data_IF_629209813038
#
_entry.id   IF_629209813038
#
_cell.length_a   1.000
_cell.length_b   1.000
_cell.length_c   1.000
_cell.angle_alpha   90.00
_cell.angle_beta   90.00
_cell.angle_gamma   90.00
#
_symmetry.space_group_name_H-M   'P 1'
#
loop_
_entity.id
_entity.type
_entity.pdbx_description
1 polymer ?
#
# COMPACT_ATOMS: atom_id res chain seq x y z
N UNK A 1 -12.25 14.86 27.85
CA UNK A 1 -11.57 14.01 27.30
C UNK A 1 -10.55 14.10 26.63
N UNK A 2 -10.41 13.68 26.95
CA UNK A 2 -9.35 13.73 26.28
C UNK A 2 -9.46 12.83 25.13
N UNK A 3 -9.88 13.43 24.28
CA UNK A 3 -9.29 12.62 23.57
C UNK A 3 -8.27 11.75 23.46
N UNK A 4 -7.94 10.35 22.95
CA UNK A 4 -7.44 9.59 22.53
C UNK A 4 -6.68 10.47 21.54
N UNK A 5 -5.30 10.74 21.19
CA UNK A 5 -4.78 11.25 20.29
C UNK A 5 -3.79 10.15 19.95
N UNK A 6 -3.99 9.80 18.68
CA UNK A 6 -3.23 8.63 18.41
C UNK A 6 -1.68 9.33 17.93
N UNK A 7 -0.58 8.80 18.26
CA UNK A 7 0.70 9.02 18.43
C UNK A 7 1.68 9.44 16.85
N UNK A 8 1.56 9.81 16.47
CA UNK A 8 2.12 9.67 14.67
C UNK A 8 3.39 9.75 15.24
N UNK A 9 4.08 9.06 13.99
CA UNK A 9 5.85 8.85 13.64
C UNK A 9 6.17 9.13 12.29
N UNK A 10 7.08 9.44 12.09
CA UNK A 10 7.36 10.07 10.84
C UNK A 10 8.47 8.90 10.73
N UNK A 11 8.71 8.42 10.05
CA UNK A 11 10.00 7.25 9.54
C UNK A 11 10.52 7.10 7.80
N UNK A 12 11.70 7.47 7.88
CA UNK A 12 12.79 6.97 6.48
C UNK A 12 11.84 6.03 6.27
N UNK A 13 11.97 5.98 4.48
CA UNK A 13 11.66 5.02 3.75
C UNK A 13 12.84 4.23 3.44
N UNK A 14 13.37 3.09 3.94
CA UNK A 14 14.60 2.33 3.62
C UNK A 14 14.44 1.90 2.49
N UNK A 15 13.30 1.77 1.48
CA UNK A 15 12.97 0.77 0.48
C UNK A 15 13.76 1.57 -0.74
N UNK A 16 14.46 0.74 -1.46
CA UNK A 16 14.67 1.51 -2.92
C UNK A 16 13.36 1.33 -3.67
N UNK A 17 13.31 2.60 -4.61
CA UNK A 17 12.21 2.78 -5.21
C UNK A 17 11.31 1.40 -5.73
N UNK A 18 10.57 1.09 -5.72
CA UNK A 18 9.54 0.21 -6.89
C UNK A 18 10.26 -1.08 -6.46
N UNK A 19 11.08 -1.37 -5.25
CA UNK A 19 11.21 -2.57 -4.42
C UNK A 19 9.76 -3.12 -3.30
N UNK A 20 8.99 -3.47 -4.22
CA UNK A 20 7.43 -4.06 -3.48
C UNK A 20 8.14 -5.14 -2.36
N UNK A 21 8.47 -5.93 -2.67
CA UNK A 21 8.80 -7.63 -2.19
C UNK A 21 9.36 -6.78 -0.44
N UNK A 22 10.60 -5.73 -0.85
CA UNK A 22 11.06 -4.69 0.46
C UNK A 22 9.99 -3.54 0.85
N UNK A 23 9.45 -3.31 0.52
CA UNK A 23 8.57 -2.50 1.08
C UNK A 23 6.95 -3.09 2.27
N UNK A 24 6.87 -4.68 1.30
CA UNK A 24 5.94 -5.26 1.96
C UNK A 24 6.22 -5.55 3.32
N UNK A 25 7.43 -6.41 2.65
CA UNK A 25 8.12 -6.88 4.33
C UNK A 25 8.26 -5.62 5.48
N UNK A 26 8.60 -4.65 4.68
CA UNK A 26 8.76 -3.59 5.83
C UNK A 26 7.47 -2.85 6.74
N UNK A 27 6.88 -2.51 6.01
CA UNK A 27 5.28 -2.47 6.58
C UNK A 27 5.25 -3.47 7.36
N UNK A 28 5.41 -4.76 7.56
CA UNK A 28 4.23 -6.18 8.23
C UNK A 28 5.48 -5.69 9.25
N UNK A 29 6.78 -5.49 8.96
CA UNK A 29 7.69 -5.30 10.30
C UNK A 29 7.40 -4.69 11.39
N UNK A 30 6.86 -2.87 10.88
CA UNK A 30 6.96 -2.34 11.57
C UNK A 30 5.11 -2.13 12.29
N UNK A 31 4.43 -3.30 11.56
CA UNK A 31 3.25 -3.56 12.36
C UNK A 31 3.55 -4.37 13.63
N UNK A 32 4.60 -5.04 13.39
CA UNK A 32 4.78 -6.41 14.45
C UNK A 32 5.57 -5.09 15.74
N UNK A 33 5.70 -4.07 15.49
CA UNK A 33 6.48 -3.20 16.26
C UNK A 33 5.68 -2.52 16.75
N UNK A 34 3.60 -2.15 16.62
CA UNK A 34 3.01 -1.36 16.97
C UNK A 34 2.63 -0.48 15.98
N UNK A 35 3.91 -0.18 14.94
CA UNK A 35 3.47 1.16 14.11
C UNK A 35 2.84 0.57 12.80
N UNK A 36 1.61 1.55 12.32
CA UNK A 36 0.68 1.44 11.37
C UNK A 36 0.50 2.61 10.24
N UNK A 37 0.98 1.92 9.14
CA UNK A 37 0.27 2.90 8.03
C UNK A 37 -0.37 4.52 8.39
N UNK A 38 -0.18 5.09 8.40
CA UNK A 38 -1.20 6.31 8.48
C UNK A 38 -2.25 6.57 7.00
N UNK A 39 -3.39 6.32 7.18
CA UNK A 39 -4.09 6.55 5.82
C UNK A 39 -4.15 7.52 5.97
N UNK A 40 -4.42 8.79 6.64
CA UNK A 40 -4.61 10.03 6.58
C UNK A 40 -3.38 11.11 5.87
N UNK A 41 -2.17 10.25 6.46
CA UNK A 41 -1.21 11.21 5.80
C UNK A 41 -0.17 10.55 4.97
N UNK A 42 0.19 9.26 5.67
CA UNK A 42 0.62 8.15 4.50
C UNK A 42 2.38 8.24 4.13
N UNK A 43 2.35 9.14 3.13
CA UNK A 43 4.15 9.37 2.95
C UNK A 43 4.02 11.09 2.19
N UNK A 44 5.37 11.63 2.77
CA UNK A 44 5.32 12.99 2.76
C UNK A 44 7.19 12.78 2.16
N UNK A 45 7.76 13.49 1.00
CA UNK A 45 9.28 13.69 1.25
C UNK A 45 10.29 12.60 1.51
N UNK A 46 9.62 11.32 1.05
CA UNK A 46 10.54 9.94 1.29
C UNK A 46 10.27 9.64 3.05
N UNK A 47 9.36 10.41 3.86
CA UNK A 47 8.93 9.68 4.54
C UNK A 47 7.18 9.06 5.02
N UNK A 48 6.88 8.01 5.82
CA UNK A 48 6.02 7.46 5.61
C UNK A 48 5.49 7.78 7.27
N UNK A 49 4.78 7.76 7.26
CA UNK A 49 4.08 8.60 8.54
C UNK A 49 3.17 7.29 9.09
N UNK A 50 3.45 6.86 10.31
CA UNK A 50 2.65 5.74 11.14
C UNK A 50 2.30 6.05 12.63
N UNK A 51 1.34 5.25 13.03
CA UNK A 51 0.41 5.26 14.23
C UNK A 51 0.59 4.41 14.95
N UNK A 52 0.84 4.83 16.11
CA UNK A 52 0.73 3.62 17.45
C UNK A 52 -0.51 2.85 17.43
N UNK A 53 -0.06 1.93 17.61
CA UNK A 53 -0.82 0.62 18.22
C UNK A 53 -0.24 -0.46 18.93
N UNK A 54 -1.11 -1.30 19.76
CA UNK A 54 -0.65 -2.84 20.21
C UNK A 54 -0.28 -3.86 18.57
N UNK A 55 1.07 -4.28 19.05
CA UNK A 55 1.85 -5.08 18.19
C UNK A 55 0.91 -6.09 17.51
N UNK A 56 0.74 -6.21 16.06
CA UNK A 56 0.48 -7.34 15.89
C UNK A 56 1.11 -7.63 14.46
N UNK A 57 0.47 -9.03 13.98
CA UNK A 57 0.78 -9.51 12.68
C UNK A 57 -0.42 -8.81 11.60
N UNK A 58 0.09 -7.97 10.70
CA UNK A 58 -0.99 -7.16 9.43
C UNK A 58 -0.38 -7.86 8.36
N UNK A 59 -0.71 -8.08 7.49
CA UNK A 59 -0.36 -8.35 5.99
C UNK A 59 -0.65 -6.99 4.88
N UNK A 60 0.62 -6.56 4.47
CA UNK A 60 0.44 -5.20 3.46
C UNK A 60 0.96 -5.54 2.14
N UNK A 61 0.11 -5.21 0.64
CA UNK A 61 0.28 -5.98 -0.30
C UNK A 61 0.12 -4.53 -1.01
N UNK A 62 1.04 -4.55 -2.32
CA UNK A 62 1.46 -3.63 -3.44
C UNK A 62 0.53 -3.92 -4.30
N UNK A 63 -0.24 -3.03 -4.85
CA UNK A 63 -0.68 -2.96 -6.47
C UNK A 63 -0.74 -2.16 -7.29
N UNK A 64 -0.02 -2.19 -8.37
CA UNK A 64 0.17 -1.15 -9.21
C UNK A 64 -0.53 -0.84 -9.97
N UNK A 65 -1.07 0.47 -10.18
CA UNK A 65 -1.86 1.30 -11.16
C UNK A 65 -0.97 1.91 -11.79
N UNK A 66 -0.90 1.54 -13.17
CA UNK A 66 -0.18 2.78 -14.51
C UNK A 66 -0.66 3.69 -14.43
N UNK A 67 -0.13 4.86 -14.19
CA UNK A 67 -0.19 6.03 -14.68
C UNK A 67 -1.05 6.31 -16.25
N UNK A 68 -2.10 6.97 -16.26
CA UNK A 68 -2.90 7.17 -17.18
C UNK A 68 -2.39 8.22 -18.02
N UNK A 69 -2.13 9.09 -19.27
CA UNK A 69 -2.12 10.22 -19.92
C UNK A 69 -3.34 11.06 -19.40
N UNK A 70 -4.37 10.73 -19.07
CA UNK A 70 -5.87 11.71 -18.75
C UNK A 70 -6.02 11.64 -17.29
N UNK A 71 -6.13 12.54 -16.68
CA UNK A 71 -6.32 12.30 -15.34
C UNK A 71 -7.33 11.22 -14.67
N UNK A 72 -7.86 12.02 -15.46
CA UNK A 72 -9.60 11.36 -14.90
C UNK A 72 -9.60 9.62 -15.35
N UNK A 73 -9.31 9.31 -15.85
CA UNK A 73 -8.97 7.96 -16.28
C UNK A 73 -8.43 7.15 -15.32
N UNK A 74 -6.79 7.61 -15.20
CA UNK A 74 -6.10 7.17 -13.84
C UNK A 74 -6.87 7.19 -12.40
N UNK A 75 -8.29 8.29 -12.29
CA UNK A 75 -8.27 8.52 -11.06
C UNK A 75 -9.66 7.54 -11.13
N UNK A 76 -10.36 7.09 -12.11
CA UNK A 76 -11.52 6.10 -12.47
C UNK A 76 -10.63 4.58 -12.26
N UNK A 77 -9.74 4.32 -12.77
CA UNK A 77 -9.12 3.55 -12.67
C UNK A 77 -8.45 2.51 -11.38
N UNK A 78 -7.87 3.95 -10.62
CA UNK A 78 -7.45 4.07 -9.29
C UNK A 78 -8.79 3.58 -8.42
N UNK A 79 -9.83 3.85 -8.32
CA UNK A 79 -11.31 3.84 -7.60
C UNK A 79 -11.19 2.56 -8.10
N UNK A 80 -12.06 2.01 -8.85
CA UNK A 80 -12.42 1.10 -9.37
C UNK A 80 -11.18 -0.39 -8.49
N UNK A 81 -10.31 0.02 -8.65
CA UNK A 81 -9.16 -1.29 -8.32
C UNK A 81 -9.28 -1.47 -6.47
N UNK A 82 -9.51 0.11 -5.57
CA UNK A 82 -9.79 0.48 -4.60
C UNK A 82 -11.08 -0.27 -4.22
N UNK A 83 -12.37 -0.54 -5.29
CA UNK A 83 -13.85 -0.68 -4.35
C UNK A 83 -13.34 -2.32 -4.34
N UNK A 84 -12.59 -2.92 -5.54
CA UNK A 84 -12.63 -4.72 -5.93
C UNK A 84 -11.77 -4.93 -4.51
N UNK A 85 -10.47 -4.56 -4.41
CA UNK A 85 -9.70 -4.75 -3.11
C UNK A 85 -10.37 -4.54 -1.80
N UNK A 86 -11.32 -3.51 -1.17
CA UNK A 86 -12.34 -3.26 -0.41
C UNK A 86 -13.33 -4.53 -0.50
N UNK A 87 -13.89 -5.41 -1.36
CA UNK A 87 -14.76 -6.43 -1.59
C UNK A 87 -14.23 -7.66 -1.38
N UNK A 88 -12.79 -7.93 -1.84
CA UNK A 88 -12.26 -9.05 -0.97
C UNK A 88 -11.86 -9.09 0.37
N UNK A 89 -11.63 -7.52 0.80
CA UNK A 89 -11.38 -7.42 3.02
C UNK A 89 -10.61 -6.73 3.02
N UNK A 90 -9.77 -6.68 1.51
CA UNK A 90 -8.72 -5.21 1.96
C UNK A 90 -9.06 -4.07 2.42
N UNK A 91 -7.83 -3.09 3.03
CA UNK A 91 -8.43 -1.97 3.15
C UNK A 91 -6.99 -1.35 2.78
N UNK A 92 -7.52 -0.53 1.89
CA UNK A 92 -6.82 0.77 1.05
C UNK A 92 -6.49 1.92 2.13
N UNK A 93 -4.91 1.77 2.45
CA UNK A 93 -4.14 2.66 2.91
C UNK A 93 -3.68 3.58 2.40
N UNK A 94 -2.87 3.95 1.68
CA UNK A 94 -2.05 4.80 1.07
C UNK A 94 -1.32 4.32 -0.45
N UNK A 95 -0.66 5.88 -0.83
CA UNK A 95 -0.25 4.98 -2.19
C UNK A 95 1.41 5.57 -2.27
N UNK A 96 1.79 4.86 -2.61
CA UNK A 96 3.60 5.14 -2.39
C UNK A 96 3.63 4.60 -4.17
N UNK A 97 4.78 6.06 -5.00
CA UNK A 97 4.90 5.94 -6.12
C UNK A 97 4.01 5.57 -6.87
N UNK A 98 3.88 4.49 -7.62
CA UNK A 98 2.75 4.23 -9.15
C UNK A 98 2.00 2.62 -7.88
N UNK A 99 2.18 2.79 -6.54
CA UNK A 99 1.41 1.44 -5.91
C UNK A 99 0.22 2.19 -5.04
N UNK A 100 -0.64 1.13 -4.87
CA UNK A 100 -1.72 1.50 -3.68
C UNK A 100 -1.15 0.40 -3.13
N UNK A 101 -1.14 1.02 -1.86
CA UNK A 101 -0.96 0.07 -0.79
C UNK A 101 -2.27 -0.15 0.62
N UNK A 102 -2.20 -1.73 0.26
CA UNK A 102 -3.50 -2.36 1.07
C UNK A 102 -3.08 -3.28 2.66
N UNK A 103 -3.70 -3.40 3.44
CA UNK A 103 -3.66 -3.50 4.41
C UNK A 103 -4.98 -5.12 4.93
N UNK A 104 -3.87 -6.20 5.50
CA UNK A 104 -5.09 -6.98 5.90
C UNK A 104 -4.99 -7.61 7.33
N UNK A 105 -5.76 -7.63 8.64
CA UNK A 105 -5.27 -8.31 10.05
C UNK A 105 -5.93 -9.73 9.73
N UNK A 106 -6.49 -10.30 8.90
CA UNK A 106 -6.94 -10.95 8.77
C UNK A 106 -6.14 -12.38 7.70
N UNK A 107 -5.64 -13.05 8.75
CA UNK A 107 -4.40 -14.37 7.78
C UNK A 107 -5.08 -15.32 6.97
N UNK A 108 -6.12 -15.45 7.10
CA UNK A 108 -7.46 -16.53 6.40
C UNK A 108 -7.88 -15.66 5.14
N UNK A 109 -7.61 -14.52 4.84
CA UNK A 109 -8.50 -14.19 3.31
C UNK A 109 -7.29 -14.42 2.51
N UNK A 110 -7.48 -14.70 1.06
CA UNK A 110 -7.09 -14.87 -0.13
C UNK A 110 -6.13 -13.82 -0.16
N UNK A 111 -5.00 -13.92 -0.70
CA UNK A 111 -3.50 -12.90 -0.95
C UNK A 111 -4.84 -12.26 -2.33
N UNK A 112 -4.11 -10.89 -2.39
CA UNK A 112 -4.87 -9.67 -2.89
C UNK A 112 -4.21 -10.42 -4.20
N UNK A 113 -5.27 -10.22 -5.45
CA UNK A 113 -4.63 -10.79 -6.54
C UNK A 113 -3.84 -12.10 -6.95
N UNK A 114 -4.68 -13.12 -6.38
CA UNK A 114 -4.21 -14.80 -6.12
C UNK A 114 -4.03 -14.72 -7.83
N UNK A 115 -4.94 -14.61 -8.13
CA UNK A 115 -4.64 -15.12 -9.72
C UNK A 115 -3.34 -14.77 -10.25
N UNK A 116 -2.03 -15.85 -11.08
CA UNK A 116 -1.65 -15.63 -10.77
C UNK A 116 -1.10 -15.01 -12.86
N UNK A 117 -2.20 -14.98 -13.55
CA UNK A 117 -2.30 -14.13 -15.05
C UNK A 117 -2.21 -12.40 -14.27
N UNK A 118 -3.31 -12.14 -13.28
CA UNK A 118 -3.50 -10.52 -12.83
C UNK A 118 -1.97 -10.48 -12.53
N UNK A 119 -1.37 -10.92 -11.65
CA UNK A 119 0.34 -10.68 -10.86
C UNK A 119 0.78 -10.49 -12.24
N UNK A 120 0.87 -11.51 -13.09
CA UNK A 120 1.71 -11.10 -14.38
C UNK A 120 1.91 -9.92 -15.08
N UNK A 121 0.55 -9.38 -14.82
CA UNK A 121 -0.08 -8.00 -15.86
C UNK A 121 0.17 -6.87 -15.01
N UNK A 122 0.18 -7.27 -13.65
CA UNK A 122 0.49 -5.89 -12.86
C UNK A 122 2.31 -5.52 -12.94
N UNK A 123 2.98 -6.59 -12.67
CA UNK A 123 4.45 -6.13 -12.83
C UNK A 123 4.67 -5.91 -14.36
N UNK A 124 4.08 -6.61 -15.55
CA UNK A 124 4.34 -6.13 -16.85
C UNK A 124 4.38 -4.65 -17.00
N UNK A 125 2.85 -4.27 -16.08
CA UNK A 125 2.31 -2.67 -16.27
C UNK A 125 3.42 -1.88 -15.64
N UNK A 126 4.12 -2.63 -14.88
CA UNK A 126 5.33 -1.48 -13.82
C UNK A 126 6.36 -1.49 -14.53
N UNK A 127 6.77 -2.73 -15.33
CA UNK A 127 7.94 -2.56 -15.94
C UNK A 127 7.78 -1.61 -17.43
N UNK A 128 6.46 -1.63 -18.01
CA UNK A 128 6.48 -1.00 -19.01
C UNK A 128 6.87 0.37 -18.91
N UNK A 129 6.09 0.80 -17.81
CA UNK A 129 6.33 2.05 -17.16
C UNK A 129 7.58 2.54 -16.76
N UNK A 130 8.44 2.48 -16.58
CA UNK A 130 9.74 1.99 -15.96
C UNK A 130 10.28 2.40 -17.22
N UNK A 131 10.07 1.39 -18.66
CA UNK A 131 10.70 1.48 -19.97
C UNK A 131 10.48 2.47 -20.74
N UNK A 132 9.24 3.40 -19.92
CA UNK A 132 8.78 4.74 -21.06
C UNK A 132 9.41 5.97 -20.64
N UNK A 133 10.18 5.86 -19.42
CA UNK A 133 10.87 6.67 -19.37
C UNK A 133 12.30 7.30 -19.66
#
# INVERSE_FOLDING_TARGET
MNEITKKQRWVLVPCPDYDVPAMESWLEEQAMQGLFLSKDDGFFLGLACFESGAPRRVRYRLDAVPKEKAFSEFDEKKQAAIALAEEMGWEFVAEWKEFLIYRCGDAHLPELNTDPAVQALSLKRVQNALADR
#
